data_IF_064170673628
#
_entry.id   IF_064170673628
#
_cell.length_a   1.000
_cell.length_b   1.000
_cell.length_c   1.000
_cell.angle_alpha   90.00
_cell.angle_beta   90.00
_cell.angle_gamma   90.00
#
_symmetry.space_group_name_H-M   'P 1'
#
loop_
_entity.id
_entity.type
_entity.pdbx_description
1 polymer ?
#
# COMPACT_ATOMS: atom_id res chain seq x y z
N UNK A 1 -34.60 -15.65 -43.13
CA UNK A 1 -32.95 -15.37 -42.82
C UNK A 1 -32.91 -14.25 -42.81
N UNK A 2 -32.83 -13.38 -41.17
CA UNK A 2 -32.35 -12.19 -41.22
C UNK A 2 -30.67 -12.35 -41.55
N UNK A 3 -29.64 -11.70 -42.36
CA UNK A 3 -29.00 -11.44 -42.56
C UNK A 3 -28.10 -11.43 -41.01
N UNK A 4 -27.17 -11.66 -40.52
CA UNK A 4 -26.34 -10.98 -39.55
C UNK A 4 -26.26 -9.53 -39.54
N UNK A 5 -26.78 -8.47 -38.95
CA UNK A 5 -25.96 -7.54 -39.17
C UNK A 5 -24.64 -7.22 -38.90
N UNK A 6 -24.07 -7.29 -39.82
CA UNK A 6 -22.63 -6.82 -39.72
C UNK A 6 -22.60 -5.41 -38.35
N UNK A 7 -21.97 -5.96 -37.33
CA UNK A 7 -21.55 -4.33 -36.58
C UNK A 7 -20.44 -3.35 -37.16
N UNK A 8 -21.05 -2.73 -38.09
CA UNK A 8 -20.17 -2.14 -38.34
C UNK A 8 -18.84 -1.86 -38.10
N UNK A 9 -17.87 -2.17 -38.18
CA UNK A 9 -16.49 -2.46 -37.78
C UNK A 9 -16.05 -1.60 -36.61
N UNK A 10 -16.27 -1.58 -35.59
CA UNK A 10 -16.07 -0.96 -34.45
C UNK A 10 -14.75 -0.98 -34.31
N UNK A 11 -14.18 1.07 -34.30
CA UNK A 11 -13.10 1.25 -34.27
C UNK A 11 -12.48 0.55 -33.03
N UNK A 12 -11.44 -0.13 -33.38
CA UNK A 12 -10.23 -0.50 -31.90
C UNK A 12 -10.78 0.49 -30.87
N UNK A 13 -10.75 1.65 -31.19
CA UNK A 13 -10.87 3.06 -30.11
C UNK A 13 -12.13 2.67 -29.49
N UNK A 14 -13.19 2.22 -30.23
CA UNK A 14 -14.74 2.27 -29.73
C UNK A 14 -14.72 0.72 -29.14
N UNK A 15 -13.92 -0.32 -29.46
CA UNK A 15 -14.00 -1.42 -28.30
C UNK A 15 -12.97 -1.27 -26.98
N UNK A 16 -11.75 -0.41 -27.52
CA UNK A 16 -11.29 0.25 -26.15
C UNK A 16 -12.29 0.69 -24.79
N UNK A 17 -13.03 1.67 -25.64
CA UNK A 17 -14.02 2.52 -24.78
C UNK A 17 -14.97 1.43 -24.05
N UNK A 18 -15.69 0.48 -24.94
CA UNK A 18 -16.26 -0.31 -24.14
C UNK A 18 -15.76 -1.39 -23.14
N UNK A 19 -14.72 -1.68 -23.45
CA UNK A 19 -14.01 -2.84 -22.41
C UNK A 19 -13.90 -1.68 -21.41
N UNK A 20 -13.27 -0.51 -21.00
CA UNK A 20 -12.99 0.48 -20.03
C UNK A 20 -14.16 0.89 -19.47
N UNK A 21 -15.57 0.31 -19.83
CA UNK A 21 -16.64 0.25 -18.82
C UNK A 21 -17.04 -0.95 -18.30
N UNK A 22 -16.35 -1.82 -18.42
CA UNK A 22 -16.54 -3.47 -17.76
C UNK A 22 -16.31 -3.23 -16.53
N UNK A 23 -16.91 -2.81 -15.25
CA UNK A 23 -16.32 -2.83 -13.73
C UNK A 23 -16.30 -4.22 -13.43
N UNK A 24 -16.44 -5.01 -14.14
CA UNK A 24 -16.42 -6.61 -13.79
C UNK A 24 -14.95 -7.12 -13.94
N UNK A 25 -13.93 -7.29 -13.60
CA UNK A 25 -12.70 -7.74 -14.00
C UNK A 25 -12.73 -9.14 -14.73
N UNK A 26 -13.98 -10.34 -13.66
CA UNK A 26 -14.27 -11.00 -14.66
C UNK A 26 -14.69 -11.24 -15.71
N UNK A 27 -15.50 -10.23 -16.26
CA UNK A 27 -16.10 -10.08 -17.39
C UNK A 27 -14.92 -9.59 -18.48
N UNK A 28 -13.95 -8.40 -17.94
CA UNK A 28 -13.01 -8.35 -19.21
C UNK A 28 -11.70 -9.46 -19.24
N UNK A 29 -11.87 -10.04 -18.29
CA UNK A 29 -11.03 -11.55 -18.90
C UNK A 29 -11.49 -12.20 -19.65
N UNK A 30 -13.05 -12.86 -19.62
CA UNK A 30 -13.84 -13.19 -20.42
C UNK A 30 -13.88 -12.40 -21.56
N UNK A 31 -13.96 -11.69 -21.61
CA UNK A 31 -13.53 -10.24 -23.30
C UNK A 31 -12.11 -10.84 -23.89
N UNK A 32 -11.37 -10.85 -22.68
CA UNK A 32 -9.76 -10.77 -23.82
C UNK A 32 -9.66 -12.44 -23.84
N UNK A 33 -10.46 -13.10 -23.52
CA UNK A 33 -10.78 -14.98 -23.69
C UNK A 33 -10.74 -15.29 -25.31
N UNK A 34 -12.27 -14.23 -25.72
CA UNK A 34 -12.98 -14.22 -27.00
C UNK A 34 -12.35 -14.11 -28.03
N UNK A 35 -11.15 -13.03 -28.21
CA UNK A 35 -10.24 -13.42 -29.43
C UNK A 35 -8.89 -12.65 -29.42
N UNK A 36 -8.02 -12.83 -30.10
CA UNK A 36 -6.65 -12.50 -30.12
C UNK A 36 -6.28 -10.87 -29.91
N UNK A 37 -7.51 -10.15 -30.96
CA UNK A 37 -7.20 -9.03 -31.21
C UNK A 37 -7.89 -8.01 -29.35
N UNK A 38 -8.57 -8.79 -29.16
CA UNK A 38 -9.25 -8.32 -27.53
C UNK A 38 -8.56 -8.50 -26.65
N UNK A 39 -8.09 -9.99 -26.74
CA UNK A 39 -6.43 -9.90 -25.67
C UNK A 39 -5.12 -8.80 -25.90
N UNK A 40 -5.01 -8.50 -27.00
CA UNK A 40 -4.19 -7.70 -27.66
C UNK A 40 -4.48 -6.55 -27.18
N UNK A 41 -5.73 -5.72 -27.32
CA UNK A 41 -6.24 -4.47 -26.65
C UNK A 41 -6.47 -4.52 -24.91
N UNK A 42 -6.75 -5.39 -24.19
CA UNK A 42 -6.82 -5.73 -23.03
C UNK A 42 -5.37 -5.74 -22.36
N UNK A 43 -4.95 -6.30 -22.90
CA UNK A 43 -3.12 -6.54 -22.79
C UNK A 43 -2.09 -4.99 -22.54
N UNK A 44 -3.15 -4.16 -23.87
CA UNK A 44 -2.16 -3.04 -23.58
C UNK A 44 -1.63 -2.09 -22.79
N UNK A 45 -0.15 -1.89 -22.43
CA UNK A 45 -0.47 -0.96 -21.36
C UNK A 45 -1.12 0.34 -21.25
N UNK A 46 -1.61 1.08 -22.36
CA UNK A 46 -2.90 1.97 -22.18
C UNK A 46 -3.91 2.07 -22.32
N UNK A 47 -4.33 0.68 -22.06
CA UNK A 47 -5.36 0.30 -22.09
C UNK A 47 -5.63 0.05 -20.70
N UNK A 48 -4.65 -0.59 -20.10
CA UNK A 48 -4.84 -1.14 -18.48
C UNK A 48 -4.22 0.22 -17.43
N UNK A 49 -3.79 1.02 -17.99
CA UNK A 49 -3.38 2.43 -17.43
C UNK A 49 -4.72 3.62 -17.41
N UNK A 50 -5.36 3.34 -18.18
CA UNK A 50 -7.31 4.11 -18.53
C UNK A 50 -8.11 3.24 -17.84
N UNK A 51 -7.90 1.91 -17.31
CA UNK A 51 -8.48 0.61 -16.99
C UNK A 51 -8.35 1.47 -14.98
N UNK A 52 -7.24 1.38 -14.94
CA UNK A 52 -6.72 1.33 -13.70
C UNK A 52 -7.19 2.60 -12.99
N UNK A 53 -6.83 3.71 -13.92
CA UNK A 53 -7.73 5.07 -13.35
C UNK A 53 -9.48 5.23 -13.27
N UNK A 54 -9.74 4.61 -13.76
CA UNK A 54 -11.42 4.31 -13.61
C UNK A 54 -11.83 3.02 -12.87
N UNK A 55 -11.14 2.31 -12.65
CA UNK A 55 -11.82 0.91 -11.89
C UNK A 55 -10.57 1.31 -10.56
N UNK A 56 -10.99 0.64 -9.95
CA UNK A 56 -10.62 0.90 -8.51
C UNK A 56 -9.77 -0.94 -8.11
N UNK A 57 -8.62 -0.58 -7.33
CA UNK A 57 -8.05 -2.62 -7.07
C UNK A 57 -8.84 -2.99 -6.30
N UNK A 58 -8.88 -4.89 -6.37
CA UNK A 58 -10.04 -5.42 -5.57
C UNK A 58 -9.11 -5.98 -4.30
N UNK A 59 -9.73 -5.68 -3.14
CA UNK A 59 -9.33 -6.39 -1.92
C UNK A 59 -9.50 -7.53 -1.93
N UNK A 60 -8.55 -8.92 -1.99
CA UNK A 60 -8.72 -9.94 -2.22
C UNK A 60 -8.29 -10.81 -0.86
N UNK A 61 -7.24 -10.05 0.38
CA UNK A 61 -7.62 -10.38 1.62
C UNK A 61 -6.17 -9.97 2.20
N UNK A 62 -5.53 -10.28 3.44
CA UNK A 62 -4.84 -9.89 3.64
C UNK A 62 -3.57 -11.25 4.12
N UNK A 63 -2.93 -10.47 3.57
CA UNK A 63 -1.35 -11.58 3.65
C UNK A 63 -0.95 -11.50 5.22
N UNK A 64 -0.58 -12.58 5.77
CA UNK A 64 0.48 -12.32 6.45
C UNK A 64 1.67 -12.17 6.25
N UNK A 65 2.77 -12.29 7.46
CA UNK A 65 4.32 -12.42 7.53
C UNK A 65 5.12 -12.79 6.60
N UNK A 66 4.54 -14.69 6.72
CA UNK A 66 5.33 -15.47 5.72
C UNK A 66 4.61 -15.93 4.35
N UNK A 67 3.38 -15.01 3.93
CA UNK A 67 2.94 -14.87 2.25
C UNK A 67 1.73 -16.37 2.40
N UNK A 68 1.04 -16.16 3.57
CA UNK A 68 -0.10 -17.00 4.09
C UNK A 68 -1.33 -15.87 3.20
N UNK A 69 -2.12 -16.09 2.83
CA UNK A 69 -3.29 -15.02 2.43
C UNK A 69 -4.89 -15.05 3.15
N UNK A 70 -5.24 -14.77 3.62
CA UNK A 70 -6.88 -15.20 4.48
C UNK A 70 -7.43 -14.04 3.28
N UNK A 71 -8.26 -14.40 2.54
CA UNK A 71 -8.75 -14.24 1.39
C UNK A 71 -10.42 -13.57 2.04
N UNK A 72 -10.63 -12.29 1.56
CA UNK A 72 -12.07 -11.74 1.86
C UNK A 72 -13.20 -12.77 1.64
N UNK A 73 -13.78 -13.01 2.87
CA UNK A 73 -15.40 -13.74 3.04
C UNK A 73 -16.49 -13.32 2.52
N UNK A 74 -17.28 -14.17 2.29
CA UNK A 74 -18.46 -13.59 2.02
C UNK A 74 -19.24 -12.89 2.94
N UNK A 75 -20.12 -12.12 3.12
CA UNK A 75 -20.66 -11.96 1.26
C UNK A 75 -19.85 -9.99 1.06
N UNK A 76 -18.29 -10.29 1.53
CA UNK A 76 -17.72 -9.70 0.55
C UNK A 76 -18.10 -9.83 -1.16
N UNK A 77 -18.03 -8.73 -2.37
CA UNK A 77 -18.21 -8.74 -3.18
C UNK A 77 -16.85 -9.19 -3.95
N UNK A 78 -15.26 -9.18 -3.25
CA UNK A 78 -14.57 -9.82 -4.14
C UNK A 78 -14.27 -11.52 -3.43
N UNK A 79 -14.79 -12.29 -2.71
CA UNK A 79 -14.76 -13.19 -1.96
C UNK A 79 -14.97 -14.48 -2.98
N UNK A 80 -15.31 -14.02 -4.41
CA UNK A 80 -15.24 -15.75 -5.42
C UNK A 80 -13.54 -15.55 -5.81
N UNK A 81 -13.33 -14.40 -5.85
CA UNK A 81 -12.02 -14.41 -7.03
C UNK A 81 -10.79 -14.61 -5.88
N UNK A 82 -11.18 -13.61 -4.52
CA UNK A 82 -10.45 -13.96 -3.48
C UNK A 82 -9.57 -15.51 -3.14
N UNK A 83 -11.18 -16.24 -3.39
CA UNK A 83 -10.39 -17.86 -3.13
C UNK A 83 -10.13 -18.23 -4.27
N UNK A 84 -10.37 -17.42 -6.04
CA UNK A 84 -9.68 -18.00 -7.00
C UNK A 84 -8.43 -17.91 -7.01
N UNK A 85 -7.42 -16.60 -6.79
CA UNK A 85 -6.61 -16.00 -6.28
C UNK A 85 -6.05 -17.20 -5.24
N UNK A 86 -6.43 -17.17 -4.42
CA UNK A 86 -5.91 -18.07 -3.27
C UNK A 86 -5.57 -19.31 -3.34
N UNK A 87 -5.90 -19.94 -4.38
CA UNK A 87 -5.73 -21.40 -5.06
C UNK A 87 -4.81 -21.16 -6.32
N UNK A 88 -4.77 -20.35 -6.88
CA UNK A 88 -4.28 -20.25 -7.86
C UNK A 88 -2.66 -19.97 -8.35
N UNK A 89 -2.65 -18.78 -7.47
CA UNK A 89 -1.46 -17.51 -6.68
C UNK A 89 -0.57 -18.29 -5.52
N UNK A 90 0.74 -19.03 -6.25
CA UNK A 90 1.48 -18.98 -4.92
C UNK A 90 1.95 -18.00 -4.32
N UNK A 91 1.72 -17.42 -3.10
CA UNK A 91 2.23 -16.25 -2.17
C UNK A 91 3.31 -16.79 -1.75
N UNK A 92 3.68 -17.90 -1.69
CA UNK A 92 4.24 -18.17 -0.88
C UNK A 92 6.18 -17.65 -1.85
N UNK A 93 7.06 -17.23 -1.39
CA UNK A 93 8.42 -16.60 -1.91
C UNK A 93 9.44 -17.55 -1.44
N UNK A 94 9.23 -18.63 -1.26
CA UNK A 94 10.46 -19.20 -0.76
C UNK A 94 11.39 -19.81 -1.48
N UNK A 95 10.72 -20.36 -2.61
CA UNK A 95 11.21 -20.59 -4.08
C UNK A 95 12.29 -19.77 -4.73
N UNK A 96 11.84 -18.69 -4.99
CA UNK A 96 12.50 -17.15 -5.54
C UNK A 96 13.94 -17.03 -4.17
N UNK A 97 13.93 -17.66 -3.61
CA UNK A 97 15.52 -17.47 -2.50
C UNK A 97 15.70 -19.02 -2.06
N UNK A 98 17.16 -18.93 -2.49
CA UNK A 98 17.67 -20.51 -2.57
C UNK A 98 18.05 -20.85 -1.07
N UNK A 99 17.16 -21.69 -0.29
CA UNK A 99 17.64 -22.47 0.90
C UNK A 99 18.93 -22.53 1.51
N UNK A 100 19.79 -21.24 1.41
CA UNK A 100 20.59 -21.30 3.34
C UNK A 100 19.99 -21.39 4.02
N UNK A 101 20.23 -22.84 4.80
CA UNK A 101 19.83 -23.01 6.03
C UNK A 101 19.24 -21.48 7.74
N UNK A 102 20.26 -20.80 6.55
CA UNK A 102 20.63 -19.05 7.19
C UNK A 102 19.49 -18.23 6.99
N UNK A 103 17.99 -17.69 5.81
CA UNK A 103 17.46 -16.29 5.90
C UNK A 103 16.05 -16.86 5.54
N UNK A 104 15.25 -15.75 6.25
CA UNK A 104 13.52 -15.77 6.51
C UNK A 104 13.19 -14.65 5.86
N UNK A 105 11.97 -14.62 5.28
CA UNK A 105 11.56 -13.08 4.49
C UNK A 105 10.30 -12.97 5.45
N UNK A 106 10.09 -11.74 5.47
CA UNK A 106 8.60 -11.13 5.86
C UNK A 106 7.88 -10.28 4.90
N UNK A 107 6.78 -10.23 4.65
CA UNK A 107 5.87 -9.18 3.74
C UNK A 107 6.23 -8.09 4.42
N UNK A 108 6.43 -6.72 3.95
CA UNK A 108 6.91 -5.33 4.63
C UNK A 108 5.43 -4.63 4.60
N UNK A 109 5.29 -4.85 2.78
CA UNK A 109 4.50 -4.05 1.80
C UNK A 109 3.79 -4.70 1.18
N UNK A 110 2.45 -3.87 0.62
CA UNK A 110 2.13 -4.67 -0.81
C UNK A 110 1.15 -3.17 -1.77
N UNK A 111 1.58 -3.03 -2.99
CA UNK A 111 1.10 -1.98 -3.47
C UNK A 111 0.72 -2.33 -4.92
N UNK A 112 -0.29 -2.21 -5.21
CA UNK A 112 -0.49 -2.64 -7.42
C UNK A 112 -0.24 -4.20 -7.58
N UNK A 113 -0.06 -4.41 -6.64
CA UNK A 113 -0.25 -6.26 -6.78
C UNK A 113 0.98 -7.05 -7.07
N UNK A 114 2.30 -5.64 -6.45
CA UNK A 114 3.36 -6.20 -5.93
C UNK A 114 3.34 -6.42 -4.31
N UNK A 115 4.64 -7.43 -3.84
CA UNK A 115 4.73 -7.37 -2.78
C UNK A 115 6.48 -7.33 -2.38
N UNK A 116 6.52 -6.41 -1.32
CA UNK A 116 7.68 -6.24 -1.14
C UNK A 116 8.07 -7.26 0.20
N UNK A 117 9.15 -7.34 -0.13
CA UNK A 117 10.08 -8.47 0.99
C UNK A 117 11.37 -7.77 1.41
N UNK A 118 10.98 -8.34 3.28
CA UNK A 118 12.48 -8.01 3.77
C UNK A 118 12.77 -9.22 4.24
N UNK A 119 14.10 -9.51 3.53
CA UNK A 119 15.00 -10.65 3.68
C UNK A 119 15.95 -10.73 4.98
N UNK A 120 15.64 -11.49 6.01
CA UNK A 120 16.35 -11.45 7.10
C UNK A 120 17.02 -12.82 7.19
N UNK A 121 18.78 -12.27 7.98
CA UNK A 121 19.38 -13.48 8.03
C UNK A 121 19.02 -14.32 9.14
N UNK A 122 19.06 -15.51 9.09
CA UNK A 122 18.89 -15.76 10.62
C UNK A 122 20.15 -15.80 10.87
N UNK A 123 20.74 -15.12 11.75
CA UNK A 123 22.00 -14.49 12.51
C UNK A 123 22.03 -15.78 13.83
N UNK A 124 23.23 -16.60 13.66
CA UNK A 124 23.48 -17.57 14.83
C UNK A 124 24.25 -17.67 16.20
N UNK A 125 24.89 -16.00 15.39
CA UNK A 125 26.11 -15.34 16.35
C UNK A 125 25.76 -13.80 15.95
N UNK A 126 25.86 -13.01 17.31
CA UNK A 126 25.74 -11.65 17.42
C UNK A 126 26.78 -10.47 16.47
N UNK A 127 27.78 -11.03 15.47
CA UNK A 127 28.87 -10.10 14.82
C UNK A 127 28.44 -9.97 13.61
N UNK A 128 27.30 -10.10 12.50
CA UNK A 128 27.18 -9.59 11.39
C UNK A 128 25.21 -9.00 11.28
N UNK A 129 25.07 -8.19 12.16
CA UNK A 129 23.77 -8.07 11.85
C UNK A 129 23.78 -6.61 10.62
N UNK A 130 23.73 -6.87 9.57
CA UNK A 130 23.25 -6.26 8.66
C UNK A 130 22.52 -4.93 8.69
N UNK A 131 23.04 -3.62 8.72
CA UNK A 131 22.74 -2.17 8.59
C UNK A 131 20.88 -2.14 8.10
N UNK A 132 21.23 -2.80 6.65
CA UNK A 132 19.84 -2.41 5.76
C UNK A 132 19.38 -3.86 5.37
N UNK A 133 18.04 -4.29 5.65
CA UNK A 133 17.53 -6.07 4.99
C UNK A 133 17.96 -6.20 3.37
N UNK A 134 18.02 -7.05 3.15
CA UNK A 134 17.95 -7.45 1.82
C UNK A 134 16.40 -7.40 1.14
N UNK A 135 15.96 -6.42 0.30
CA UNK A 135 14.86 -6.44 -0.26
C UNK A 135 14.64 -7.06 -1.42
N UNK A 136 13.20 -7.44 -1.59
CA UNK A 136 12.70 -7.73 -2.99
C UNK A 136 11.42 -7.27 -2.81
N UNK A 137 10.98 -7.40 -4.85
CA UNK A 137 9.74 -7.31 -5.11
C UNK A 137 9.35 -8.19 -5.95
N UNK A 138 8.40 -8.77 -5.78
CA UNK A 138 7.88 -9.92 -6.48
C UNK A 138 6.25 -9.70 -7.22
N UNK A 139 5.94 -10.24 -8.10
CA UNK A 139 4.30 -9.86 -8.47
C UNK A 139 3.93 -11.32 -8.62
N UNK A 140 3.61 -11.66 -7.53
CA UNK A 140 2.80 -13.31 -7.69
C UNK A 140 2.20 -14.14 -8.83
N UNK A 141 1.47 -12.89 -9.52
CA UNK A 141 0.52 -13.79 -10.38
C UNK A 141 1.69 -13.45 -11.91
N UNK A 142 2.82 -12.40 -12.32
CA UNK A 142 3.65 -13.11 -12.70
C UNK A 142 4.46 -14.16 -12.67
N UNK A 143 4.60 -14.38 -11.75
CA UNK A 143 5.72 -15.24 -10.79
C UNK A 143 7.02 -14.69 -10.89
N UNK A 144 7.68 -13.37 -10.65
CA UNK A 144 8.61 -12.87 -11.19
C UNK A 144 9.05 -11.91 -9.74
N UNK A 145 10.37 -12.36 -8.85
CA UNK A 145 10.41 -11.44 -8.13
C UNK A 145 11.88 -10.29 -8.24
N UNK A 146 12.02 -9.67 -8.30
CA UNK A 146 13.32 -9.11 -8.65
C UNK A 146 14.01 -8.65 -6.58
N UNK A 147 14.88 -8.92 -6.70
CA UNK A 147 16.01 -8.23 -5.72
C UNK A 147 17.00 -7.43 -5.99
N UNK A 148 16.38 -6.32 -4.92
CA UNK A 148 17.09 -4.75 -5.22
C UNK A 148 18.11 -5.24 -4.72
N UNK A 149 19.24 -4.13 -5.44
CA UNK A 149 20.57 -3.89 -4.88
C UNK A 149 20.50 -3.40 -3.69
N UNK A 150 21.97 -3.76 -2.98
CA UNK A 150 22.08 -3.33 -1.74
C UNK A 150 22.10 -1.54 -1.52
N UNK A 151 22.09 -0.83 -0.23
CA UNK A 151 22.27 0.61 -0.89
C UNK A 151 23.54 0.58 -0.37
N UNK A 152 24.03 1.54 -1.48
CA UNK A 152 26.02 1.98 -1.99
C UNK A 152 26.03 2.35 -0.56
N UNK A 153 27.59 2.24 0.14
CA UNK A 153 28.32 2.34 1.46
C UNK A 153 28.63 3.72 1.21
N UNK A 154 28.70 4.05 0.01
CA UNK A 154 28.96 5.74 0.31
C UNK A 154 27.67 6.76 0.18
N UNK A 155 26.63 6.42 -0.09
CA UNK A 155 25.49 6.86 0.12
C UNK A 155 25.32 6.78 1.38
N UNK A 156 25.37 6.03 2.06
CA UNK A 156 25.23 5.44 3.75
C UNK A 156 26.14 6.58 4.26
N UNK A 157 27.44 6.69 3.91
CA UNK A 157 28.38 7.28 4.63
C UNK A 157 28.14 8.87 4.56
N UNK A 158 27.06 9.87 3.15
CA UNK A 158 27.10 10.58 2.53
C UNK A 158 26.00 11.41 3.67
N UNK A 159 25.29 10.25 4.47
CA UNK A 159 23.88 10.74 5.24
C UNK A 159 24.50 10.60 6.41
N UNK A 160 25.64 10.67 6.88
CA UNK A 160 26.41 10.70 8.39
C UNK A 160 25.61 9.49 9.64
N UNK A 161 25.05 8.43 8.73
CA UNK A 161 24.99 7.06 9.57
C UNK A 161 26.42 6.62 10.12
N UNK A 162 26.68 6.44 11.03
CA UNK A 162 27.79 6.52 11.55
C UNK A 162 27.51 4.63 12.28
N UNK A 163 28.69 4.30 11.57
CA UNK A 163 28.49 2.51 12.23
C UNK A 163 28.13 2.11 13.77
N UNK A 164 28.46 3.26 14.62
CA UNK A 164 28.91 2.91 15.92
C UNK A 164 27.73 3.28 16.56
N UNK A 165 26.83 3.81 16.00
CA UNK A 165 24.95 4.61 16.44
C UNK A 165 24.10 3.50 16.22
N UNK A 166 24.75 2.54 15.08
CA UNK A 166 23.63 1.22 14.48
C UNK A 166 22.54 0.30 15.35
N UNK A 167 23.47 -0.01 16.58
CA UNK A 167 22.96 -0.98 17.71
C UNK A 167 21.73 -1.21 17.90
N UNK A 168 20.70 0.61 17.75
CA UNK A 168 19.42 0.42 17.83
C UNK A 168 18.74 1.42 16.37
N UNK A 169 18.85 0.87 15.37
CA UNK A 169 17.85 1.22 14.13
C UNK A 169 16.68 0.30 13.89
N UNK A 170 16.19 1.07 13.79
CA UNK A 170 14.81 0.69 12.82
C UNK A 170 14.75 0.75 11.55
N UNK A 171 14.31 -0.13 10.68
CA UNK A 171 14.15 0.07 9.25
C UNK A 171 12.53 0.05 8.61
N UNK A 172 11.75 0.61 8.42
CA UNK A 172 10.52 0.68 7.97
C UNK A 172 11.16 0.61 6.15
N UNK A 173 10.37 -0.40 5.80
CA UNK A 173 10.13 -0.46 4.53
C UNK A 173 8.48 -0.04 3.38
N UNK A 174 8.62 0.33 2.13
CA UNK A 174 7.57 0.70 1.82
C UNK A 174 7.25 0.53 0.25
N UNK A 175 6.46 0.19 -0.31
CA UNK A 175 6.01 0.28 -2.11
C UNK A 175 5.35 1.60 -2.06
N UNK A 176 5.88 2.18 -2.82
CA UNK A 176 5.55 3.95 -3.64
C UNK A 176 5.12 3.75 -4.98
N UNK A 177 3.83 4.02 -5.55
CA UNK A 177 3.92 4.34 -7.07
C UNK A 177 5.04 5.23 -7.53
N UNK A 178 5.39 5.00 -9.11
CA UNK A 178 6.72 5.50 -9.38
C UNK A 178 6.23 6.88 -9.84
N UNK A 179 5.33 7.54 -10.09
CA UNK A 179 4.90 8.65 -10.12
C UNK A 179 4.70 8.88 -11.99
N UNK A 180 5.30 7.62 -12.50
CA UNK A 180 5.80 7.89 -13.96
C UNK A 180 4.37 7.01 -14.28
N UNK A 181 3.34 8.07 -14.87
CA UNK A 181 2.08 7.56 -15.37
C UNK A 181 2.58 6.90 -16.47
N UNK A 182 3.84 6.73 -17.35
CA UNK A 182 4.30 6.20 -18.41
C UNK A 182 4.33 4.50 -18.18
N UNK A 183 4.65 4.29 -17.18
CA UNK A 183 5.10 2.92 -16.66
C UNK A 183 4.63 2.10 -15.77
N UNK A 184 3.08 1.06 -15.96
CA UNK A 184 2.39 0.44 -15.34
C UNK A 184 3.05 -0.26 -14.23
N UNK A 185 4.39 -1.02 -14.42
CA UNK A 185 5.38 -1.57 -13.83
C UNK A 185 6.13 -1.26 -13.72
N UNK A 186 6.56 0.35 -12.94
CA UNK A 186 7.69 1.13 -12.70
C UNK A 186 6.78 0.87 -10.85
N UNK A 187 7.95 1.42 -10.40
CA UNK A 187 7.90 1.08 -8.85
C UNK A 187 9.19 1.93 -7.95
N UNK A 188 8.56 2.43 -6.67
CA UNK A 188 9.60 3.07 -6.11
C UNK A 188 9.84 1.43 -4.86
N UNK A 189 10.79 2.18 -4.26
CA UNK A 189 11.05 1.11 -2.82
C UNK A 189 11.42 2.06 -1.65
N UNK A 190 11.01 2.22 -0.98
CA UNK A 190 11.47 3.36 0.20
C UNK A 190 12.28 2.19 1.58
N UNK A 191 13.37 3.17 1.79
CA UNK A 191 13.99 2.39 3.34
C UNK A 191 13.75 3.93 4.37
N UNK A 192 12.98 3.79 5.11
CA UNK A 192 12.73 4.71 6.45
C UNK A 192 13.70 4.01 7.10
N UNK A 193 14.92 4.84 7.83
CA UNK A 193 15.87 4.32 8.99
C UNK A 193 15.46 5.42 9.72
N UNK A 194 15.81 4.44 10.78
CA UNK A 194 15.17 5.20 12.56
C UNK A 194 16.43 5.44 13.63
N UNK A 195 17.31 6.29 14.05
CA UNK A 195 17.39 6.39 15.17
C UNK A 195 16.67 6.95 16.24
N UNK A 196 16.71 6.94 17.37
CA UNK A 196 16.64 7.99 18.59
C UNK A 196 16.76 9.35 18.18
N UNK A 197 17.49 9.77 17.47
CA UNK A 197 17.76 11.16 17.15
C UNK A 197 17.52 12.18 15.41
N UNK A 198 17.66 10.52 14.61
CA UNK A 198 17.86 11.13 13.24
C UNK A 198 16.69 10.04 12.58
N UNK A 199 15.91 10.66 11.25
CA UNK A 199 15.50 9.77 10.57
C UNK A 199 15.83 9.96 9.10
N UNK A 200 16.00 9.12 7.98
CA UNK A 200 16.96 9.15 7.03
C UNK A 200 15.87 8.32 5.92
N UNK A 201 15.14 8.89 4.71
CA UNK A 201 15.23 8.24 3.80
C UNK A 201 15.80 7.87 2.68
N UNK A 202 15.90 6.26 2.17
CA UNK A 202 16.06 5.67 0.88
C UNK A 202 15.27 5.48 0.11
N UNK A 203 15.58 5.50 -1.45
CA UNK A 203 14.57 5.59 -2.23
C UNK A 203 15.14 4.85 -3.18
N UNK A 204 14.77 3.96 -3.84
CA UNK A 204 15.11 2.75 -5.12
C UNK A 204 14.04 3.00 -6.10
N UNK A 205 14.80 3.49 -7.09
CA UNK A 205 13.77 3.60 -8.79
C UNK A 205 14.37 2.33 -9.30
N UNK A 206 12.59 1.60 -9.84
CA UNK A 206 13.01 0.52 -10.79
C UNK A 206 12.89 1.01 -12.45
N UNK A 207 13.09 1.95 -12.48
CA UNK A 207 13.44 3.12 -13.80
C UNK A 207 14.66 3.10 -13.75
N UNK A 208 15.25 3.60 -12.96
CA UNK A 208 16.75 3.96 -13.01
C UNK A 208 17.83 2.64 -12.49
N UNK A 209 16.92 1.98 -11.70
CA UNK A 209 17.95 1.18 -11.10
C UNK A 209 18.88 1.03 -9.43
N UNK A 210 19.04 2.79 -9.44
CA UNK A 210 19.84 3.05 -8.73
C UNK A 210 18.97 3.94 -7.16
N UNK A 211 19.83 4.02 -6.03
CA UNK A 211 19.21 4.52 -4.96
C UNK A 211 19.74 5.83 -4.67
N UNK A 212 18.88 6.57 -4.08
CA UNK A 212 18.76 8.18 -3.66
C UNK A 212 18.71 8.01 -2.19
N UNK A 213 19.12 9.31 -1.78
CA UNK A 213 18.90 9.33 -0.24
C UNK A 213 18.06 10.60 -0.16
N UNK A 214 17.22 11.22 0.59
CA UNK A 214 16.74 12.32 1.17
C UNK A 214 17.95 13.17 2.53
N UNK A 215 17.48 14.43 2.41
CA UNK A 215 18.44 14.77 3.40
C UNK A 215 17.96 14.41 5.00
N UNK A 216 19.01 13.89 6.38
CA UNK A 216 18.75 13.77 6.90
C UNK A 216 17.90 14.95 7.98
N UNK A 217 16.84 14.26 8.72
CA UNK A 217 15.93 15.04 9.31
C UNK A 217 16.07 15.12 11.10
N UNK A 218 16.21 15.45 11.98
CA UNK A 218 16.50 15.53 13.06
C UNK A 218 15.09 15.64 13.80
N UNK A 219 15.18 14.49 14.53
CA UNK A 219 13.87 14.00 15.69
C UNK A 219 13.70 14.66 16.38
N UNK A 220 14.61 15.81 17.33
CA UNK A 220 14.73 16.59 18.63
C UNK A 220 14.07 15.49 19.40
N UNK A 221 12.81 16.28 19.81
CA UNK A 221 11.62 15.67 21.09
C UNK A 221 10.87 15.05 20.27
N UNK A 222 10.42 15.10 19.07
CA UNK A 222 9.28 14.07 18.75
C UNK A 222 9.55 12.69 18.64
N UNK A 223 8.61 11.98 18.64
CA UNK A 223 8.41 10.50 19.21
C UNK A 223 7.45 9.76 17.98
N UNK A 224 8.14 8.76 17.06
CA UNK A 224 7.13 8.12 16.29
C UNK A 224 7.09 6.53 16.68
N UNK A 225 6.18 6.34 17.28
CA UNK A 225 5.71 5.21 17.67
C UNK A 225 6.24 3.81 16.57
N UNK A 226 6.58 3.03 17.13
CA UNK A 226 7.51 1.41 15.60
C UNK A 226 6.20 0.90 15.09
N UNK A 227 5.14 0.68 15.81
CA UNK A 227 3.91 0.41 15.15
C UNK A 227 3.02 1.43 14.03
N UNK A 228 3.51 2.40 14.07
CA UNK A 228 3.09 3.35 13.65
C UNK A 228 2.78 3.39 11.56
N UNK A 229 1.99 2.29 10.88
CA UNK A 229 1.92 2.93 9.86
C UNK A 229 2.07 4.21 8.97
N UNK A 230 2.35 4.60 8.35
CA UNK A 230 2.11 6.05 7.70
C UNK A 230 1.04 5.76 6.68
N UNK A 231 0.43 6.71 6.45
CA UNK A 231 -0.87 6.85 5.56
C UNK A 231 0.59 7.57 4.09
N UNK A 232 0.11 7.69 2.94
CA UNK A 232 0.31 7.99 1.93
C UNK A 232 -0.78 8.82 0.96
N UNK A 233 -0.23 10.28 1.09
CA UNK A 233 -1.63 11.04 0.06
C UNK A 233 -0.56 12.14 -0.58
N UNK A 234 -1.46 11.99 -1.52
CA UNK A 234 -0.85 13.62 -2.50
C UNK A 234 1.10 13.55 -2.64
N UNK A 235 1.35 12.45 -2.90
CA UNK A 235 3.00 12.12 -2.93
C UNK A 235 3.84 12.91 -1.59
N UNK A 236 2.82 12.81 -0.24
CA UNK A 236 3.64 12.45 0.79
C UNK A 236 3.24 11.52 1.97
N UNK A 237 4.37 11.02 2.57
CA UNK A 237 3.97 9.73 3.75
C UNK A 237 3.53 10.79 5.32
N UNK A 238 3.06 11.26 5.71
CA UNK A 238 2.42 11.24 7.51
C UNK A 238 2.19 10.05 8.19
N UNK A 239 3.31 10.53 9.08
CA UNK A 239 3.16 10.03 10.55
C UNK A 239 2.71 10.81 11.67
N UNK A 240 1.79 10.04 12.25
CA UNK A 240 1.36 10.56 13.47
C UNK A 240 2.00 10.84 14.60
N UNK A 241 2.98 11.62 15.49
CA UNK A 241 3.21 11.93 16.32
C UNK A 241 3.01 11.55 17.72
N UNK A 242 3.72 10.59 18.84
CA UNK A 242 2.80 10.23 19.81
C UNK A 242 2.84 11.54 20.48
N UNK A 243 1.76 11.12 21.33
CA UNK A 243 0.87 12.35 22.68
C UNK A 243 1.06 13.72 21.94
N UNK A 244 1.43 13.75 20.71
CA UNK A 244 1.61 15.27 20.46
C UNK A 244 0.26 15.00 18.68
N UNK A 245 -0.65 16.18 18.85
CA UNK A 245 -1.54 17.07 18.33
C UNK A 245 -0.40 17.30 16.52
N UNK A 246 0.41 16.61 16.12
CA UNK A 246 1.04 17.07 14.78
C UNK A 246 2.03 15.58 14.30
N UNK A 247 2.06 15.56 12.86
CA UNK A 247 2.10 14.98 11.94
C UNK A 247 3.48 15.16 12.05
N UNK A 248 4.59 14.33 11.20
CA UNK A 248 5.71 14.10 10.61
C UNK A 248 5.27 13.71 9.12
N UNK A 249 5.66 14.86 8.23
CA UNK A 249 5.46 14.76 6.98
C UNK A 249 6.46 14.03 5.79
N UNK A 250 6.80 13.48 5.09
CA UNK A 250 7.71 13.76 3.82
C UNK A 250 7.23 13.67 2.57
N UNK A 251 7.67 14.71 2.37
CA UNK A 251 7.67 15.40 0.76
C UNK A 251 8.09 14.25 -0.29
N UNK A 252 7.62 13.50 -1.25
CA UNK A 252 8.23 12.53 -1.76
C UNK A 252 8.69 13.00 -3.76
N UNK A 253 8.40 14.30 -3.88
CA UNK A 253 9.07 14.85 -4.72
C UNK A 253 10.01 16.26 -4.46
N UNK A 254 10.38 16.60 -2.98
CA UNK A 254 11.43 17.46 -2.54
C UNK A 254 12.41 16.25 -1.79
N UNK A 255 12.04 15.15 -1.46
CA UNK A 255 12.92 14.29 -0.76
C UNK A 255 12.80 15.02 0.62
N UNK A 256 12.27 16.05 1.39
CA UNK A 256 12.50 16.84 2.78
C UNK A 256 11.34 16.41 3.55
N UNK A 257 11.81 16.42 4.83
CA UNK A 257 10.80 16.42 6.13
C UNK A 257 10.19 17.37 6.47
N UNK A 258 8.95 17.63 7.18
CA UNK A 258 8.36 18.50 8.10
C UNK A 258 7.49 18.33 8.99
N UNK A 259 7.24 19.28 9.86
CA UNK A 259 5.97 18.78 10.58
C UNK A 259 4.52 19.47 10.09
N UNK A 260 3.84 18.88 10.67
CA UNK A 260 2.56 19.81 10.25
C UNK A 260 1.21 19.83 11.92
N UNK A 261 1.08 21.02 12.45
CA UNK A 261 0.42 20.88 13.44
C UNK A 261 -1.19 20.33 12.51
N UNK A 262 -1.89 19.64 13.82
CA UNK A 262 -3.07 19.21 13.64
C UNK A 262 -3.84 20.51 14.23
N UNK A 263 -5.53 20.76 14.08
CA UNK A 263 -6.31 21.17 14.94
C UNK A 263 -5.80 20.54 16.89
N UNK A 264 -6.81 21.42 16.86
CA UNK A 264 -6.80 21.36 18.64
C UNK A 264 -7.72 20.33 18.75
N UNK A 265 -7.58 19.73 19.81
CA UNK A 265 -8.45 18.68 19.72
C UNK A 265 -7.95 17.83 21.38
N UNK A 266 -9.14 16.92 21.02
CA UNK A 266 -8.55 15.57 21.95
C UNK A 266 -7.19 14.76 21.34
N UNK A 267 -6.15 14.08 22.30
CA UNK A 267 -5.57 13.37 21.67
C UNK A 267 -6.00 12.30 21.02
N UNK A 268 -5.24 12.42 19.55
CA UNK A 268 -6.20 11.11 18.58
C UNK A 268 -5.28 10.20 18.39
N UNK A 269 -5.39 9.14 18.96
CA UNK A 269 -3.89 7.98 19.23
C UNK A 269 -4.25 7.31 17.67
N UNK A 270 -5.28 7.06 16.65
CA UNK A 270 -4.67 6.64 15.21
C UNK A 270 -4.94 8.04 14.63
N UNK A 271 -4.18 8.26 13.68
CA UNK A 271 -4.90 9.36 12.46
C UNK A 271 -3.79 9.14 11.37
N UNK A 272 -5.04 8.57 10.03
CA UNK A 272 -4.50 8.81 8.64
C UNK A 272 -5.01 9.69 8.16
N UNK A 273 -4.11 9.93 7.13
CA UNK A 273 -4.42 10.76 6.16
C UNK A 273 -4.88 10.22 4.47
N UNK A 274 -5.65 10.62 3.78
CA UNK A 274 -5.66 10.20 2.76
C UNK A 274 -6.62 11.43 1.80
N UNK A 275 -6.20 11.25 0.33
CA UNK A 275 -6.73 12.26 -0.38
C UNK A 275 -8.21 12.01 -0.25
N UNK A 276 -8.60 13.14 -0.06
CA UNK A 276 -10.41 13.68 -0.11
C UNK A 276 -10.86 14.31 -1.67
N UNK A 277 -10.00 14.35 -2.57
CA UNK A 277 -10.32 15.09 -3.63
C UNK A 277 -9.88 16.67 -4.32
N UNK A 278 -9.97 17.40 -5.02
CA UNK A 278 -10.28 18.47 -5.30
C UNK A 278 -9.05 19.09 -4.39
N UNK A 279 -7.96 18.80 -4.28
CA UNK A 279 -6.09 18.78 -3.68
C UNK A 279 -7.26 18.87 -2.18
N UNK A 280 -7.70 18.54 -1.51
CA UNK A 280 -8.38 18.05 -0.02
C UNK A 280 -7.63 16.84 0.23
N UNK A 281 -6.59 17.04 1.94
CA UNK A 281 -6.59 15.98 2.29
C UNK A 281 -7.86 15.52 3.93
N UNK A 282 -8.47 14.37 3.33
CA UNK A 282 -9.09 13.59 4.54
C UNK A 282 -7.98 13.76 5.64
N UNK A 283 -8.85 13.39 6.47
CA UNK A 283 -8.00 13.10 7.88
C UNK A 283 -9.38 12.18 8.58
N UNK A 284 -9.06 10.85 8.91
CA UNK A 284 -9.55 9.76 9.43
C UNK A 284 -8.92 9.70 11.17
N UNK A 285 -9.94 9.68 12.16
CA UNK A 285 -8.91 9.27 13.71
C UNK A 285 -10.31 8.73 14.17
N UNK A 286 -9.57 7.98 15.32
CA UNK A 286 -10.65 6.83 16.15
C UNK A 286 -10.35 8.83 17.45
N UNK A 287 -11.18 8.35 18.60
CA UNK A 287 -10.93 8.85 19.44
C UNK A 287 -11.77 8.08 20.63
N UNK A 288 -12.06 8.18 21.72
CA UNK A 288 -12.89 7.83 22.90
C UNK A 288 -12.15 6.30 22.95
N UNK A 289 -10.98 6.36 23.05
CA UNK A 289 -10.20 4.73 22.99
C UNK A 289 -10.57 3.55 22.05
N UNK A 290 -10.84 4.30 20.96
CA UNK A 290 -10.96 3.36 19.49
C UNK A 290 -11.92 3.15 19.28
N UNK A 291 -13.22 4.22 19.95
CA UNK A 291 -14.65 3.69 19.88
C UNK A 291 -15.71 4.49 19.11
N UNK A 292 -15.06 5.93 18.39
CA UNK A 292 -15.75 6.34 17.44
C UNK A 292 -14.78 7.07 16.50
N UNK A 293 -15.17 6.79 14.91
CA UNK A 293 -14.20 7.30 14.03
C UNK A 293 -15.23 8.63 13.37
N UNK A 294 -13.92 9.36 13.31
CA UNK A 294 -14.38 10.64 12.91
C UNK A 294 -13.45 11.19 11.40
N UNK A 295 -13.91 11.79 10.62
CA UNK A 295 -13.70 12.34 9.29
C UNK A 295 -13.97 13.39 9.43
N UNK A 296 -12.71 14.16 8.88
CA UNK A 296 -12.41 15.58 8.62
C UNK A 296 -11.76 15.93 7.67
N UNK A 297 -12.19 17.19 7.23
CA UNK A 297 -11.31 17.30 5.55
C UNK A 297 -10.55 18.82 5.89
N UNK A 298 -9.60 19.05 5.22
CA UNK A 298 -8.71 20.48 5.37
C UNK A 298 -8.09 20.40 3.67
N UNK A 299 -8.35 21.75 3.78
CA UNK A 299 -7.62 22.60 1.76
C UNK A 299 -5.75 21.81 2.15
N UNK A 300 -5.67 21.79 1.27
CA UNK A 300 -3.82 21.62 0.92
C UNK A 300 -3.96 23.04 0.63
N UNK A 301 -2.77 24.12 0.63
CA UNK A 301 -2.02 24.95 0.64
C UNK A 301 -2.58 26.75 1.11
N UNK A 302 -3.93 26.66 2.07
CA UNK A 302 -4.42 27.94 2.49
C UNK A 302 -3.85 28.00 3.98
N UNK A 303 -2.80 29.12 4.04
CA UNK A 303 -2.66 29.79 5.15
C UNK A 303 -3.66 30.08 6.17
N UNK A 304 -5.02 30.38 5.69
CA UNK A 304 -6.31 30.76 7.02
C UNK A 304 -6.98 29.44 6.82
N UNK A 305 -6.75 27.85 6.60
CA UNK A 305 -7.83 26.88 6.60
C UNK A 305 -7.35 26.12 7.68
N UNK A 306 -6.43 26.14 8.75
CA UNK A 306 -6.47 25.45 10.30
C UNK A 306 -7.73 24.58 10.70
N UNK A 307 -8.81 25.49 10.36
CA UNK A 307 -10.06 24.71 10.45
C UNK A 307 -10.40 23.64 9.60
N UNK A 308 -10.69 22.56 10.49
CA UNK A 308 -10.88 21.89 9.75
C UNK A 308 -12.43 21.38 9.86
N UNK A 309 -13.12 21.14 8.31
CA UNK A 309 -14.90 21.44 8.41
C UNK A 309 -15.50 20.16 8.92
N UNK A 310 -15.67 20.40 10.19
CA UNK A 310 -16.75 19.34 11.12
C UNK A 310 -16.20 17.96 10.90
N UNK A 311 -16.02 17.24 12.10
CA UNK A 311 -15.93 15.58 12.20
C UNK A 311 -17.35 15.34 11.87
N UNK A 312 -16.98 14.63 10.76
CA UNK A 312 -18.50 13.66 11.02
C UNK A 312 -18.21 12.25 11.53
N UNK A 313 -18.86 11.96 12.23
CA UNK A 313 -18.79 10.57 12.73
C UNK A 313 -18.99 9.52 11.85
N UNK A 314 -18.09 8.86 12.06
CA UNK A 314 -18.93 7.40 10.85
C UNK A 314 -19.10 6.34 12.34
N UNK A 315 -20.35 5.65 11.94
CA UNK A 315 -20.68 4.40 12.86
C UNK A 315 -19.83 3.50 11.97
N UNK A 316 -19.19 3.02 13.27
CA UNK A 316 -19.08 1.26 13.77
C UNK A 316 -19.15 0.26 13.53
N UNK A 317 -19.05 -0.69 13.21
CA UNK A 317 -19.60 -1.70 13.37
C UNK A 317 -20.00 -2.18 14.93
N UNK A 318 -21.17 -2.69 15.34
CA UNK A 318 -21.43 -2.55 16.58
C UNK A 318 -21.12 -4.33 16.88
N UNK A 319 -20.70 -4.20 18.29
CA UNK A 319 -20.11 -6.18 18.95
C UNK A 319 -18.81 -6.32 19.02
N UNK A 320 -18.24 -4.93 19.08
CA UNK A 320 -16.66 -4.63 19.17
C UNK A 320 -16.02 -3.86 20.20
N UNK A 321 -14.92 -3.70 21.09
CA UNK A 321 -15.24 -3.40 22.25
C UNK A 321 -13.85 -1.86 22.18
N UNK A 322 -13.36 -2.32 21.08
CA UNK A 322 -11.99 -1.53 20.75
C UNK A 322 -12.11 -1.67 19.31
N UNK A 323 -11.38 -0.55 18.40
CA UNK A 323 -11.12 -0.50 17.10
C UNK A 323 -9.56 0.19 17.36
N UNK A 324 -8.82 -0.32 15.86
CA UNK A 324 -7.38 0.37 15.56
C UNK A 324 -7.53 0.31 14.29
N UNK A 325 -7.32 1.31 13.65
CA UNK A 325 -6.93 2.19 12.43
C UNK A 325 -5.31 1.27 12.40
N UNK A 326 -5.32 0.29 11.19
CA UNK A 326 -4.34 -0.39 10.64
C UNK A 326 -3.06 0.34 9.50
N UNK A 327 -3.75 0.84 8.67
CA UNK A 327 -3.39 1.68 7.96
C UNK A 327 -4.23 2.30 6.49
N UNK A 328 -3.77 3.22 5.40
CA UNK A 328 -4.92 3.63 4.75
C UNK A 328 -4.34 2.85 3.22
N UNK A 329 -4.82 2.10 2.26
CA UNK A 329 -4.54 1.09 0.99
C UNK A 329 -5.17 1.38 -0.23
N UNK A 330 -4.52 1.67 -1.21
CA UNK A 330 -5.46 1.83 -2.40
C UNK A 330 -7.36 2.10 -2.23
N UNK A 331 -7.41 3.57 -1.56
CA UNK A 331 -8.52 3.81 -1.93
C UNK A 331 -9.21 3.13 -0.47
N UNK A 332 -8.73 2.46 0.51
CA UNK A 332 -9.53 1.94 1.12
C UNK A 332 -9.09 2.14 2.80
N UNK A 333 -9.22 2.75 3.74
CA UNK A 333 -8.72 2.45 5.53
C UNK A 333 -9.22 0.78 5.98
N UNK A 334 -8.43 0.08 6.35
CA UNK A 334 -8.43 -0.54 6.97
C UNK A 334 -8.53 -0.79 8.74
N UNK A 335 -9.44 -1.45 9.45
CA UNK A 335 -9.81 -1.05 10.61
C UNK A 335 -10.06 -2.27 11.06
N UNK A 336 -9.22 -2.65 12.72
CA UNK A 336 -9.40 -4.44 13.45
C UNK A 336 -10.28 -3.88 14.39
N UNK A 337 -11.31 -4.57 14.63
CA UNK A 337 -12.23 -4.67 15.31
C UNK A 337 -12.14 -5.86 16.30
N UNK A 338 -11.81 -5.38 17.79
CA UNK A 338 -11.49 -6.32 18.86
C UNK A 338 -12.77 -6.47 20.02
N UNK A 339 -12.72 -7.94 19.87
CA UNK A 339 -14.05 -8.66 20.90
C UNK A 339 -14.15 -9.66 21.02
N UNK A 340 -14.63 -9.80 22.61
CA UNK A 340 -14.70 -11.00 23.42
C UNK A 340 -14.89 -12.04 22.47
N UNK A 341 -15.85 -11.98 21.99
CA UNK A 341 -15.86 -13.55 21.12
C UNK A 341 -15.27 -13.74 19.90
N UNK A 342 -15.05 -12.70 19.02
CA UNK A 342 -14.22 -13.02 17.72
C UNK A 342 -14.06 -11.19 16.88
N UNK A 343 -12.72 -11.40 16.99
CA UNK A 343 -12.21 -10.08 16.45
C UNK A 343 -12.92 -9.54 14.85
N UNK A 344 -13.02 -9.17 14.22
CA UNK A 344 -12.75 -8.70 12.40
C UNK A 344 -12.21 -7.42 12.00
N UNK A 345 -11.51 -7.82 10.70
CA UNK A 345 -11.07 -7.28 9.85
C UNK A 345 -12.00 -6.55 8.97
N UNK A 346 -11.86 -5.21 8.75
CA UNK A 346 -13.04 -3.85 7.92
C UNK A 346 -12.39 -3.44 7.12
N UNK A 347 -12.84 -2.72 6.18
CA UNK A 347 -12.67 -2.07 4.94
C UNK A 347 -13.52 -1.12 5.20
N UNK A 348 -13.24 0.43 5.36
CA UNK A 348 -13.67 1.17 4.81
C UNK A 348 -13.34 1.67 3.53
N UNK A 349 -13.97 2.05 2.12
CA UNK A 349 -13.79 2.61 1.27
C UNK A 349 -13.93 4.37 1.59
N UNK A 350 -13.08 4.93 1.06
CA UNK A 350 -12.97 6.47 1.37
C UNK A 350 -13.73 6.96 0.85
N UNK A 351 -14.54 7.33 -0.84
CA UNK A 351 -15.33 8.18 -1.27
C UNK A 351 -16.88 7.73 -0.68
N UNK A 352 -17.05 6.70 -0.39
CA UNK A 352 -18.70 5.81 -0.02
C UNK A 352 -18.80 5.95 1.13
N UNK A 353 -18.00 5.82 2.30
CA UNK A 353 -17.64 5.98 3.46
C UNK A 353 -18.25 4.65 3.75
N UNK A 354 -18.63 3.76 2.81
CA UNK A 354 -19.28 2.33 3.37
C UNK A 354 -17.75 1.36 4.17
N UNK A 355 -17.92 0.59 5.16
CA UNK A 355 -17.94 -0.40 6.11
C UNK A 355 -17.91 -1.43 5.34
N UNK A 356 -17.16 -2.44 5.00
CA UNK A 356 -17.98 -3.91 4.68
C UNK A 356 -16.67 -4.94 5.52
N UNK A 357 -16.96 -6.16 5.89
CA UNK A 357 -15.70 -7.02 6.38
C UNK A 357 -15.33 -7.28 5.91
N UNK A 358 -13.91 -7.69 6.34
CA UNK A 358 -13.30 -8.45 4.79
C UNK A 358 -13.11 -9.96 6.11
N UNK A 359 -12.37 -10.54 6.90
CA UNK A 359 -13.12 -11.79 7.34
C UNK A 359 -12.92 -11.93 8.96
N UNK A 360 -13.08 -12.28 9.63
CA UNK A 360 -13.30 -13.08 11.01
C UNK A 360 -11.90 -13.02 11.57
N UNK A 361 -10.86 -13.73 11.07
CA UNK A 361 -9.63 -13.70 11.50
C UNK A 361 -8.11 -13.60 10.25
N UNK A 362 -7.64 -12.04 11.39
CA UNK A 362 -6.73 -11.86 10.51
C UNK A 362 -4.97 -12.50 11.36
N UNK A 363 -4.31 -13.37 10.45
CA UNK A 363 -3.04 -13.30 10.79
C UNK A 363 -2.12 -12.15 10.74
N UNK A 364 -2.74 -11.88 9.26
CA UNK A 364 -1.90 -11.22 8.61
C UNK A 364 -2.24 -9.40 8.26
N UNK A 365 -0.95 -8.62 8.03
CA UNK A 365 -0.62 -7.24 8.06
C UNK A 365 -1.46 -6.72 6.89
N UNK A 366 -0.37 -7.06 5.80
CA UNK A 366 -0.68 -6.07 4.38
C UNK A 366 -1.86 -6.57 3.92
N UNK A 367 -2.84 -5.70 3.50
CA UNK A 367 -3.85 -6.02 2.24
C UNK A 367 -3.35 -6.40 0.83
N UNK A 368 -3.94 -7.50 0.36
CA UNK A 368 -3.56 -8.22 -0.48
C UNK A 368 -4.61 -7.03 -1.36
N UNK A 369 -4.26 -6.27 -2.37
CA UNK A 369 -5.02 -5.51 -3.58
C UNK A 369 -4.27 -6.06 -5.30
N UNK A 370 -5.52 -6.10 -5.70
CA UNK A 370 -4.58 -6.05 -7.07
C UNK A 370 -5.43 -5.49 -7.93
N UNK A 371 -4.86 -5.26 -9.44
CA UNK A 371 -5.77 -4.48 -10.81
C UNK A 371 -5.81 -6.26 -11.81
N UNK A 372 -7.61 -6.17 -11.94
CA UNK A 372 -7.29 -7.46 -13.09
C UNK A 372 -8.09 -7.13 -14.50
N UNK A 373 -7.60 -7.16 -15.23
CA UNK A 373 -6.32 -8.81 -15.41
C UNK A 373 -5.26 -8.06 -15.29
N UNK A 374 -4.28 -8.68 -14.27
CA UNK A 374 -2.98 -8.58 -14.25
C UNK A 374 -2.49 -9.79 -15.66
N UNK A 375 -2.22 -9.71 -16.97
CA UNK A 375 -2.01 -9.72 -18.13
C UNK A 375 -0.11 -9.30 -17.98
N UNK A 376 -0.25 -10.03 -17.23
CA UNK A 376 1.97 -10.01 -17.64
C UNK A 376 1.84 -10.49 -19.64
N UNK A 377 2.87 -9.73 -20.28
CA UNK A 377 2.97 -10.34 -21.50
C UNK A 377 3.94 -11.52 -21.48
N UNK A 378 3.25 -13.16 -21.57
CA UNK A 378 3.40 -14.05 -21.91
C UNK A 378 4.66 -13.25 -23.27
N UNK A 379 5.94 -13.45 -23.17
CA UNK A 379 6.49 -13.85 -24.41
C UNK A 379 5.95 -15.13 -25.39
N UNK A 380 5.51 -15.00 -26.02
CA UNK A 380 5.28 -16.50 -26.88
C UNK A 380 6.42 -16.42 -27.72
#
# INVERSE_FOLDING_TARGET
>A
MESPRTLEALTNDLVVEIFLRIGSPADLVRASAACVAFCRLIANPSFLRRYRSVHPPLLLGLLDPYGDIEPTETPHPSAALAGAVARAADLRFGEYFPSSKLSGYCVSDVRDGHVLLTITPYLEDDEDEKLVPDLAVCDPLARVCLRLPPIPDDLLASVQVQQQDLVHYSCDTFLVPSGDEEDVTSFRVIVMMRSTQMLVAFIFSSTTGDWSAGSPFSLGSLRIPYDNIPSYAYGCFYWKVESENRLLTLNMSSMEFSVVDLPPGPDRSFVIMVEAGESRLGMFSLINHGTTLCYAIRQIGSEKSNQLEMDSVIPLPEGYIYFRIHGSYEGHILIFGYAFSEDACFALEIKTMKIERVCRKWRGFCPYFVFLPSMSQRRI
#
